data_IF_503730747097
#
_entry.id   IF_503730747097
#
_cell.length_a   1.000
_cell.length_b   1.000
_cell.length_c   1.000
_cell.angle_alpha   90.00
_cell.angle_beta   90.00
_cell.angle_gamma   90.00
#
_symmetry.space_group_name_H-M   'P 1'
#
loop_
_entity.id
_entity.type
_entity.pdbx_description
1 polymer ?
#
# COMPACT_ATOMS: atom_id res chain seq x y z
N UNK A 1 0.48 -23.09 -13.35
CA UNK A 1 -0.21 -21.82 -12.83
C UNK A 1 -1.22 -22.72 -12.15
N UNK A 2 -1.20 -22.14 -10.86
CA UNK A 2 -2.09 -22.18 -9.82
C UNK A 2 -3.19 -21.19 -9.62
N UNK A 3 -4.56 -21.31 -9.55
CA UNK A 3 -5.52 -20.24 -8.90
C UNK A 3 -6.66 -21.05 -7.72
N UNK A 4 -6.46 -20.32 -6.41
CA UNK A 4 -7.73 -20.88 -5.66
C UNK A 4 -8.89 -19.63 -5.14
N UNK A 5 -9.14 -20.46 -4.84
CA UNK A 5 -10.86 -19.27 -4.36
C UNK A 5 -11.36 -19.55 -3.29
N UNK A 6 -12.28 -18.40 -2.93
CA UNK A 6 -13.34 -19.37 -1.39
C UNK A 6 -14.31 -19.60 -2.14
N UNK A 7 -14.50 -20.57 -0.86
CA UNK A 7 -15.81 -20.91 -1.21
C UNK A 7 -17.21 -20.00 -1.25
N UNK A 8 -18.20 -20.01 -2.27
CA UNK A 8 -19.37 -19.00 -2.24
C UNK A 8 -19.95 -18.13 -0.46
N UNK A 9 -19.99 -19.30 0.13
CA UNK A 9 -20.64 -19.22 1.20
C UNK A 9 -19.96 -18.28 2.37
N UNK A 10 -18.39 -18.91 1.89
CA UNK A 10 -17.38 -17.65 3.26
C UNK A 10 -17.16 -16.53 2.83
N UNK A 11 -17.61 -16.49 1.74
CA UNK A 11 -17.72 -14.70 1.29
C UNK A 11 -18.79 -14.23 2.18
N UNK A 12 -18.35 -12.64 2.15
CA UNK A 12 -18.91 -11.66 3.19
C UNK A 12 -20.70 -11.19 2.45
N UNK A 13 -20.24 -11.32 1.12
CA UNK A 13 -21.77 -10.64 0.03
C UNK A 13 -22.04 -12.18 -0.13
N UNK A 14 -23.18 -12.40 -0.29
CA UNK A 14 -24.22 -13.52 -0.68
C UNK A 14 -24.72 -13.31 -2.46
N UNK A 15 -24.68 -14.93 -2.76
CA UNK A 15 -24.85 -14.54 -4.38
C UNK A 15 -24.23 -15.62 -5.03
N UNK A 16 -24.39 -16.44 -5.64
CA UNK A 16 -23.31 -17.29 -6.65
C UNK A 16 -24.34 -17.59 -7.84
N UNK A 17 -23.31 -17.49 -9.40
CA UNK A 17 -24.02 -18.15 -9.93
C UNK A 17 -22.57 -18.43 -10.59
N UNK A 18 -22.43 -20.19 -11.03
CA UNK A 18 -21.45 -20.80 -11.98
C UNK A 18 -21.52 -19.94 -12.76
N UNK A 19 -20.35 -20.19 -13.74
CA UNK A 19 -19.85 -19.92 -15.17
C UNK A 19 -20.44 -20.93 -15.83
N UNK A 20 -20.47 -20.96 -17.27
CA UNK A 20 -20.67 -22.74 -17.92
C UNK A 20 -19.33 -23.20 -17.99
N UNK A 21 -18.28 -22.73 -17.69
CA UNK A 21 -16.95 -23.74 -17.60
C UNK A 21 -17.21 -24.50 -16.28
N UNK A 22 -17.65 -23.79 -15.18
CA UNK A 22 -18.18 -25.00 -14.56
C UNK A 22 -18.99 -25.45 -14.18
N UNK A 23 -20.33 -24.96 -14.43
CA UNK A 23 -21.73 -25.96 -14.75
C UNK A 23 -21.72 -27.00 -15.36
N UNK A 24 -21.12 -27.37 -16.59
CA UNK A 24 -20.90 -28.18 -17.98
C UNK A 24 -19.78 -28.79 -17.23
N UNK A 25 -19.32 -28.43 -16.32
CA UNK A 25 -17.90 -29.90 -16.13
C UNK A 25 -18.95 -31.12 -15.92
N UNK A 26 -18.31 -32.12 -16.01
CA UNK A 26 -18.77 -33.56 -15.32
C UNK A 26 -18.77 -33.93 -13.69
N UNK A 27 -17.57 -33.38 -13.59
CA UNK A 27 -17.77 -33.73 -11.36
C UNK A 27 -18.34 -32.08 -10.78
N UNK A 28 -19.26 -31.31 -11.50
CA UNK A 28 -20.20 -30.35 -11.06
C UNK A 28 -20.40 -30.77 -10.27
N UNK A 29 -20.75 -29.94 -8.71
CA UNK A 29 -21.75 -30.41 -7.70
C UNK A 29 -22.23 -29.28 -6.98
N UNK A 30 -23.51 -29.19 -6.79
CA UNK A 30 -24.19 -28.24 -6.51
C UNK A 30 -24.30 -27.82 -5.33
N UNK A 31 -24.09 -28.71 -4.07
CA UNK A 31 -23.57 -28.51 -2.63
C UNK A 31 -22.24 -28.10 -2.82
N UNK A 32 -21.26 -28.95 -2.78
CA UNK A 32 -19.78 -28.26 -2.73
C UNK A 32 -19.34 -27.08 -3.53
N UNK A 33 -20.33 -26.63 -4.52
CA UNK A 33 -19.70 -25.18 -5.38
C UNK A 33 -20.26 -23.91 -4.43
N UNK A 34 -20.76 -24.10 -3.49
CA UNK A 34 -21.07 -23.18 -2.33
C UNK A 34 -20.53 -23.28 -1.28
N UNK A 35 -19.82 -24.64 -0.80
CA UNK A 35 -19.20 -25.04 0.83
C UNK A 35 -18.01 -25.11 0.38
N UNK A 36 -16.82 -25.54 -0.82
CA UNK A 36 -15.83 -25.94 -0.62
C UNK A 36 -14.74 -24.98 -1.71
N UNK A 37 -13.83 -24.20 -1.08
CA UNK A 37 -12.87 -23.72 -2.30
C UNK A 37 -12.99 -23.78 -3.62
N UNK A 38 -12.41 -23.81 -4.43
CA UNK A 38 -12.15 -23.77 -6.20
C UNK A 38 -9.94 -24.17 -5.82
N UNK A 39 -9.73 -25.08 -6.95
CA UNK A 39 -8.48 -25.39 -7.29
C UNK A 39 -8.54 -25.23 -9.33
N UNK A 40 -8.01 -24.15 -9.74
CA UNK A 40 -8.07 -23.81 -10.78
C UNK A 40 -6.26 -24.01 -11.43
N UNK A 41 -6.02 -25.18 -12.12
CA UNK A 41 -4.51 -25.18 -12.86
C UNK A 41 -4.35 -25.00 -14.11
N UNK A 42 -3.10 -24.60 -14.92
CA UNK A 42 -2.64 -24.80 -15.52
C UNK A 42 -1.38 -25.06 -16.01
N UNK A 43 -1.33 -26.42 -16.18
CA UNK A 43 0.06 -26.96 -16.33
C UNK A 43 0.22 -28.18 -17.60
N UNK A 44 -0.67 -28.75 -18.36
CA UNK A 44 -0.69 -29.15 -19.33
C UNK A 44 -1.01 -29.19 -20.61
N UNK A 45 -1.34 -29.21 -21.88
CA UNK A 45 -1.82 -28.44 -22.66
C UNK A 45 -3.04 -30.51 -22.68
N UNK A 46 -4.13 -29.92 -22.81
CA UNK A 46 -5.27 -30.95 -22.46
C UNK A 46 -6.47 -30.87 -24.35
N UNK A 47 -6.23 -30.01 -25.01
CA UNK A 47 -6.26 -30.13 -26.39
C UNK A 47 -5.74 -30.57 -27.24
N UNK A 48 -4.47 -30.63 -27.19
CA UNK A 48 -3.47 -31.48 -27.90
C UNK A 48 -3.07 -30.20 -29.37
N UNK A 49 -3.12 -28.95 -28.72
CA UNK A 49 -2.43 -27.55 -29.72
C UNK A 49 -1.52 -27.16 -29.49
N UNK A 50 -0.31 -28.25 -28.72
CA UNK A 50 1.13 -28.01 -28.26
C UNK A 50 1.10 -26.43 -27.52
N UNK A 51 0.40 -25.88 -27.54
CA UNK A 51 0.36 -24.81 -25.94
C UNK A 51 -0.38 -24.92 -24.87
N UNK A 52 -0.50 -24.00 -23.95
CA UNK A 52 -0.70 -24.23 -22.65
C UNK A 52 -1.10 -22.56 -22.33
N UNK A 53 -2.57 -22.14 -22.59
CA UNK A 53 -3.51 -21.18 -22.31
C UNK A 53 -4.98 -21.43 -21.56
N UNK A 54 -5.53 -20.73 -21.75
CA UNK A 54 -6.83 -20.56 -21.14
C UNK A 54 -7.65 -21.54 -21.33
N UNK A 55 -7.48 -22.28 -22.55
CA UNK A 55 -8.18 -23.30 -22.80
C UNK A 55 -7.96 -24.86 -22.43
N UNK A 56 -7.01 -24.98 -21.96
CA UNK A 56 -5.99 -26.38 -20.57
C UNK A 56 -6.50 -25.50 -19.33
N UNK A 57 -7.18 -24.93 -18.89
CA UNK A 57 -7.55 -24.22 -17.82
C UNK A 57 -8.10 -25.52 -16.73
N UNK A 58 -8.35 -26.28 -16.06
CA UNK A 58 -8.76 -27.28 -15.51
C UNK A 58 -9.25 -26.70 -13.68
N UNK A 59 -9.65 -27.52 -13.54
CA UNK A 59 -10.55 -27.04 -11.90
C UNK A 59 -11.71 -28.21 -11.09
N UNK A 60 -11.20 -28.46 -9.85
CA UNK A 60 -11.64 -29.23 -8.51
C UNK A 60 -12.22 -28.03 -7.50
N UNK A 61 -12.84 -28.97 -6.95
CA UNK A 61 -13.04 -28.74 -5.57
C UNK A 61 -11.83 -28.54 -4.49
N UNK A 62 -11.56 -28.19 -3.58
CA UNK A 62 -10.49 -27.73 -2.47
C UNK A 62 -11.57 -28.60 -1.38
N UNK A 63 -10.80 -28.66 -0.24
CA UNK A 63 -11.23 -30.05 0.67
C UNK A 63 -12.20 -29.27 1.64
N UNK A 64 -10.97 -27.66 1.64
CA UNK A 64 -11.81 -26.36 2.57
C UNK A 64 -12.47 -25.44 1.71
N UNK A 65 -12.75 -24.58 2.49
CA UNK A 65 -13.73 -23.48 1.67
C UNK A 65 -12.55 -22.34 1.14
N UNK A 66 -11.36 -22.65 1.19
CA UNK A 66 -10.90 -22.27 0.00
C UNK A 66 -9.80 -20.75 0.88
N UNK A 67 -10.23 -20.93 1.98
CA UNK A 67 -9.26 -19.96 2.83
C UNK A 67 -7.76 -19.86 3.04
N UNK A 68 -7.02 -18.61 2.37
CA UNK A 68 -5.73 -18.69 2.03
C UNK A 68 -4.63 -19.31 3.86
N UNK A 69 -5.48 -19.46 5.03
CA UNK A 69 -4.72 -19.73 6.22
C UNK A 69 -5.22 -21.04 6.54
N UNK A 70 -5.53 -21.74 5.89
CA UNK A 70 -5.79 -23.44 5.59
C UNK A 70 -4.79 -24.17 5.47
N UNK A 71 -4.66 -25.30 5.50
CA UNK A 71 -3.18 -26.13 6.05
C UNK A 71 -3.25 -26.39 4.06
N UNK A 72 -4.58 -26.37 3.83
CA UNK A 72 -4.52 -27.03 2.04
C UNK A 72 -3.57 -26.00 1.31
N UNK A 73 -4.56 -25.00 1.71
CA UNK A 73 -3.50 -23.34 0.51
C UNK A 73 -2.51 -23.16 0.67
N UNK A 74 -1.86 -23.68 2.76
CA UNK A 74 -0.89 -23.18 2.81
C UNK A 74 0.52 -24.10 1.98
N UNK A 75 -0.09 -25.28 2.27
CA UNK A 75 0.74 -26.47 1.23
C UNK A 75 0.90 -26.16 -0.25
N UNK A 76 0.06 -25.32 -1.08
CA UNK A 76 0.46 -24.70 -2.12
C UNK A 76 0.92 -23.06 -2.52
N UNK A 77 0.62 -22.68 -1.13
CA UNK A 77 1.87 -21.61 -1.21
C UNK A 77 3.33 -21.93 -1.22
N UNK A 78 3.55 -22.99 -0.25
CA UNK A 78 4.67 -23.74 0.00
C UNK A 78 5.66 -24.16 -1.26
N UNK A 79 4.93 -24.68 -2.22
CA UNK A 79 4.95 -25.13 -3.45
C UNK A 79 5.47 -24.17 -4.36
N UNK A 80 4.22 -22.82 -4.04
CA UNK A 80 4.61 -21.91 -5.39
C UNK A 80 6.01 -20.83 -4.71
N UNK A 81 6.78 -20.80 -6.20
CA UNK A 81 8.04 -19.73 -6.30
C UNK A 81 7.24 -18.19 -6.40
N UNK A 82 5.80 -17.98 -6.83
CA UNK A 82 5.95 -16.47 -6.77
C UNK A 82 4.15 -16.30 -6.55
N UNK A 83 3.91 -15.62 -5.73
CA UNK A 83 2.16 -15.41 -5.76
C UNK A 83 1.42 -13.73 -6.05
N UNK A 84 0.90 -13.62 -6.93
CA UNK A 84 0.70 -12.84 -7.98
C UNK A 84 -1.18 -12.47 -7.65
N UNK A 85 -1.60 -11.74 -6.74
CA UNK A 85 -3.21 -11.28 -6.53
C UNK A 85 -3.44 -10.03 -6.04
N UNK A 86 -5.04 -10.41 -5.95
CA UNK A 86 -5.76 -8.93 -5.55
C UNK A 86 -6.25 -9.57 -4.58
N UNK A 87 -5.44 -9.06 -3.15
CA UNK A 87 -5.95 -9.80 -2.16
C UNK A 87 -6.93 -8.41 -1.54
N UNK A 88 -7.90 -9.41 -0.62
CA UNK A 88 -9.26 -8.52 0.55
C UNK A 88 -8.24 -7.19 1.03
N UNK A 89 -9.13 -5.98 0.47
CA UNK A 89 -7.69 -4.71 1.03
C UNK A 89 -8.41 -4.84 2.52
N UNK A 90 -9.35 -5.75 3.06
CA UNK A 90 -9.88 -5.71 4.51
C UNK A 90 -8.71 -6.75 5.34
N UNK A 91 -8.33 -7.67 4.34
CA UNK A 91 -7.59 -8.80 4.66
C UNK A 91 -6.01 -8.47 4.37
N UNK A 92 -5.72 -7.61 3.77
CA UNK A 92 -4.43 -7.07 3.11
C UNK A 92 -3.06 -7.49 4.25
N UNK A 93 -3.28 -7.06 5.55
CA UNK A 93 -2.25 -7.05 6.62
C UNK A 93 -2.08 -8.53 7.02
N UNK A 94 -3.08 -9.79 7.47
CA UNK A 94 -2.74 -11.56 7.53
C UNK A 94 -2.11 -11.68 6.24
N UNK A 95 -2.88 -11.19 4.89
CA UNK A 95 -2.66 -11.91 3.36
C UNK A 95 -0.70 -11.63 3.40
N UNK A 96 -0.29 -10.55 3.57
CA UNK A 96 1.04 -9.96 3.57
C UNK A 96 2.08 -10.73 4.22
N UNK A 97 0.87 -11.06 5.87
CA UNK A 97 2.17 -11.72 6.84
C UNK A 97 2.36 -13.39 6.49
N UNK A 98 1.19 -14.16 5.99
CA UNK A 98 1.10 -14.76 5.26
C UNK A 98 1.92 -15.65 4.11
N UNK A 99 2.32 -14.17 3.15
CA UNK A 99 3.40 -14.47 2.27
C UNK A 99 4.41 -14.47 2.58
N UNK A 100 4.81 -13.22 3.65
CA UNK A 100 5.85 -13.25 4.00
C UNK A 100 6.58 -14.30 4.90
N UNK A 101 5.79 -14.70 5.69
CA UNK A 101 6.36 -16.12 6.56
C UNK A 101 6.26 -17.24 5.42
N UNK A 102 6.20 -17.45 4.48
CA UNK A 102 6.69 -18.15 3.59
C UNK A 102 7.87 -17.79 2.70
N UNK A 103 8.14 -16.70 2.82
CA UNK A 103 9.33 -15.76 2.36
C UNK A 103 9.16 -16.47 0.84
N UNK A 104 7.90 -15.70 0.33
CA UNK A 104 7.72 -15.80 -1.01
C UNK A 104 7.87 -14.69 -1.90
N UNK A 105 8.47 -14.68 -3.25
CA UNK A 105 8.26 -13.40 -3.88
C UNK A 105 7.04 -12.93 -4.31
N UNK A 106 6.46 -11.75 -4.44
CA UNK A 106 5.03 -11.66 -4.16
C UNK A 106 4.56 -10.10 -5.41
N UNK A 107 3.96 -10.17 -6.03
CA UNK A 107 3.20 -8.89 -6.33
C UNK A 107 1.75 -8.57 -5.72
N UNK A 108 1.58 -7.79 -5.39
CA UNK A 108 0.13 -7.77 -4.85
C UNK A 108 -0.21 -6.52 -4.76
N UNK A 109 -1.78 -6.21 -4.99
CA UNK A 109 -2.46 -4.90 -5.39
C UNK A 109 -2.97 -5.01 -3.58
N UNK A 110 -2.65 -3.32 -3.16
CA UNK A 110 -3.12 -3.23 -1.91
C UNK A 110 -3.47 -1.28 -2.78
N UNK A 111 -3.84 -0.29 -0.97
CA UNK A 111 -4.25 0.77 -0.92
C UNK A 111 -2.86 1.40 -0.44
N UNK A 112 -2.63 2.81 -0.79
CA UNK A 112 -1.16 3.28 -0.53
C UNK A 112 -1.10 3.65 1.47
N UNK A 113 -2.44 3.90 1.79
CA UNK A 113 -2.77 3.92 3.10
C UNK A 113 -1.85 2.44 4.12
N UNK A 114 -1.71 1.63 3.47
CA UNK A 114 -1.13 0.19 3.90
C UNK A 114 0.26 0.54 4.58
N UNK A 115 1.01 1.11 3.67
CA UNK A 115 2.90 2.23 3.66
C UNK A 115 2.39 1.94 5.28
N UNK A 116 1.81 2.83 5.84
CA UNK A 116 2.19 3.43 7.16
C UNK A 116 1.64 2.04 8.25
N UNK A 117 0.61 0.81 8.24
CA UNK A 117 0.89 0.17 9.10
C UNK A 117 1.72 -0.50 9.71
N UNK A 118 1.84 -0.58 11.01
CA UNK A 118 3.01 -1.32 11.97
C UNK A 118 4.12 -2.42 11.10
N UNK A 119 2.95 -3.51 10.88
CA UNK A 119 3.28 -4.60 10.04
C UNK A 119 4.03 -4.50 8.35
N UNK A 120 3.89 -3.39 7.70
CA UNK A 120 3.86 -3.18 6.92
C UNK A 120 4.97 -2.19 6.30
N UNK A 121 5.15 -0.68 7.25
CA UNK A 121 6.21 0.11 7.66
C UNK A 121 7.73 -0.69 7.43
N UNK A 122 7.84 -1.73 8.44
CA UNK A 122 9.09 -1.98 8.90
C UNK A 122 9.57 -3.05 7.55
N UNK A 123 9.03 -3.61 6.66
CA UNK A 123 9.16 -4.59 5.40
C UNK A 123 9.86 -3.30 4.65
N UNK A 124 9.46 -2.29 4.26
CA UNK A 124 9.65 -0.88 3.25
C UNK A 124 11.04 -0.33 3.98
N UNK A 125 11.34 0.24 5.14
CA UNK A 125 12.08 0.25 5.66
C UNK A 125 13.41 -0.65 5.88
N UNK A 126 13.68 -1.62 5.81
CA UNK A 126 14.51 -2.94 5.53
C UNK A 126 14.47 -3.41 4.59
N UNK A 127 14.26 -2.53 2.81
CA UNK A 127 14.33 -2.99 1.82
C UNK A 127 13.27 -4.38 1.40
N UNK A 128 12.52 -4.96 2.04
CA UNK A 128 11.96 -6.56 2.11
C UNK A 128 10.71 -6.35 1.38
N UNK A 129 9.93 -5.18 1.23
CA UNK A 129 9.06 -4.60 0.36
C UNK A 129 8.99 -3.33 -0.71
N UNK A 130 8.56 -3.49 -1.61
CA UNK A 130 8.61 -1.92 -2.03
C UNK A 130 7.27 -1.75 -3.18
N UNK A 131 6.93 -0.09 -3.77
CA UNK A 131 6.16 0.01 -4.00
C UNK A 131 6.45 -0.22 -6.02
N UNK A 132 5.68 -1.47 -6.41
CA UNK A 132 5.75 -1.98 -8.06
C UNK A 132 5.61 -0.62 -8.78
N UNK A 133 5.90 -0.80 -10.27
CA UNK A 133 5.79 0.19 -11.06
C UNK A 133 3.92 0.08 -10.93
N UNK A 134 3.61 1.36 -11.31
CA UNK A 134 2.08 1.28 -10.87
C UNK A 134 1.56 2.80 -11.20
N UNK A 135 -0.05 3.37 -11.90
CA UNK A 135 0.28 4.41 -12.25
C UNK A 135 -0.01 5.01 -10.76
N UNK A 136 0.65 6.12 -10.61
CA UNK A 136 1.34 6.95 -9.79
C UNK A 136 0.29 7.89 -9.24
N UNK A 137 -0.72 8.07 -10.08
CA UNK A 137 -2.17 9.01 -10.25
C UNK A 137 -3.68 8.63 -10.56
N UNK A 138 -4.10 9.47 -10.17
CA UNK A 138 -5.96 8.50 -10.20
C UNK A 138 -6.48 7.97 -9.42
N UNK A 139 -7.64 7.44 -9.32
CA UNK A 139 -8.30 6.31 -9.14
C UNK A 139 -8.25 4.96 -10.02
N UNK A 140 -9.00 3.78 -9.61
CA UNK A 140 -9.06 2.18 -10.45
C UNK A 140 -10.50 2.28 -9.73
N UNK A 141 -11.12 1.55 -11.03
CA UNK A 141 -12.53 1.04 -10.69
C UNK A 141 -12.44 -0.57 -10.57
N UNK A 142 -13.48 -0.61 -9.34
CA UNK A 142 -13.63 -1.98 -8.64
C UNK A 142 -15.19 -2.03 -9.52
N UNK A 143 -15.69 -3.27 -9.93
CA UNK A 143 -16.96 -3.46 -9.83
C UNK A 143 -17.60 -3.81 -8.46
N UNK A 144 -18.76 -3.46 -8.01
CA UNK A 144 -19.11 -4.13 -6.79
C UNK A 144 -20.84 -4.57 -6.54
N UNK A 145 -21.01 -5.58 -6.10
CA UNK A 145 -22.45 -6.14 -5.94
C UNK A 145 -23.40 -5.00 -6.04
N UNK A 146 -24.49 -4.98 -6.61
CA UNK A 146 -25.68 -4.28 -6.59
C UNK A 146 -25.89 -3.83 -5.27
N UNK A 147 -26.20 -4.90 -4.16
CA UNK A 147 -26.40 -3.94 -3.00
C UNK A 147 -25.73 -3.69 -2.02
N UNK A 148 -24.19 -3.31 -2.62
CA UNK A 148 -23.36 -2.85 -1.71
C UNK A 148 -23.19 -1.30 -1.63
N UNK A 149 -23.23 -0.72 -0.42
CA UNK A 149 -24.00 0.43 -0.04
C UNK A 149 -23.00 1.76 -0.66
N UNK A 150 -23.08 2.69 -1.85
CA UNK A 150 -22.63 3.01 -2.60
C UNK A 150 -22.35 4.46 -1.89
N UNK A 151 -21.20 4.38 -1.11
CA UNK A 151 -20.85 5.67 -0.05
C UNK A 151 -19.54 6.28 -0.75
N UNK A 152 -18.69 6.12 -1.76
CA UNK A 152 -17.53 6.51 -2.28
C UNK A 152 -18.04 7.58 -3.40
N UNK A 153 -17.24 8.99 -3.06
CA UNK A 153 -17.58 10.18 -3.73
C UNK A 153 -17.19 9.63 -5.31
N UNK A 154 -16.55 8.78 -5.43
CA UNK A 154 -16.50 8.37 -7.00
C UNK A 154 -16.90 7.13 -7.41
N UNK A 155 -17.91 6.90 -8.07
CA UNK A 155 -18.19 5.97 -8.29
C UNK A 155 -19.44 6.00 -10.21
N UNK A 156 -19.85 5.03 -10.74
CA UNK A 156 -20.60 5.03 -11.49
C UNK A 156 -21.22 3.76 -12.05
N UNK A 157 -22.79 3.58 -12.78
CA UNK A 157 -23.18 2.32 -13.53
C UNK A 157 -22.42 2.28 -14.88
N UNK A 158 -22.15 1.01 -15.24
CA UNK A 158 -21.96 0.90 -16.42
C UNK A 158 -22.80 0.61 -17.46
N UNK A 159 -22.43 0.35 -19.12
CA UNK A 159 -23.40 0.06 -19.56
C UNK A 159 -24.41 -1.30 -19.56
N UNK A 160 -23.44 -2.01 -18.34
CA UNK A 160 -24.00 -3.47 -18.37
C UNK A 160 -25.25 -3.24 -16.96
N UNK A 161 -25.23 -1.87 -16.60
CA UNK A 161 -26.18 -2.01 -15.58
C UNK A 161 -25.19 -1.95 -14.25
N UNK A 162 -24.16 -2.30 -14.13
CA UNK A 162 -23.06 -3.09 -13.43
C UNK A 162 -22.93 -1.59 -12.16
N UNK A 163 -22.62 -1.75 -10.49
CA UNK A 163 -21.95 -0.20 -10.36
C UNK A 163 -20.63 -1.14 -10.17
N UNK A 164 -19.48 0.27 -9.99
CA UNK A 164 -18.35 0.65 -9.85
C UNK A 164 -17.87 1.68 -9.29
N UNK A 165 -17.21 1.44 -8.19
CA UNK A 165 -16.46 2.14 -7.21
C UNK A 165 -14.84 2.53 -7.56
N UNK A 166 -14.74 4.13 -7.29
CA UNK A 166 -13.30 4.30 -7.44
C UNK A 166 -12.16 4.78 -6.82
N UNK A 167 -11.59 3.71 -6.56
CA UNK A 167 -10.52 3.92 -5.15
C UNK A 167 -9.12 4.57 -5.67
N UNK A 168 -9.18 5.81 -4.61
CA UNK A 168 -7.85 6.25 -5.00
C UNK A 168 -6.47 5.55 -4.47
N UNK A 169 -5.17 5.64 -4.88
CA UNK A 169 -4.07 5.56 -4.28
C UNK A 169 -4.18 3.89 -4.28
N UNK A 170 -4.79 3.35 -5.37
CA UNK A 170 -4.24 1.53 -5.30
C UNK A 170 -2.85 1.87 -6.09
N UNK A 171 -1.87 0.65 -5.37
CA UNK A 171 -0.25 0.52 -5.89
C UNK A 171 -0.29 -1.12 -5.93
N UNK A 172 0.75 -1.75 -6.28
CA UNK A 172 1.30 -2.75 -6.70
C UNK A 172 2.34 -2.74 -5.83
N UNK A 173 2.31 -3.93 -4.61
CA UNK A 173 3.22 -3.69 -3.75
C UNK A 173 3.74 -5.27 -3.99
N UNK A 174 5.54 -5.45 -4.11
CA UNK A 174 6.21 -6.35 -4.14
C UNK A 174 7.43 -6.65 -3.69
N UNK A 175 8.12 -7.45 -3.89
CA UNK A 175 9.65 -7.42 -3.77
C UNK A 175 10.90 -8.49 -4.70
N UNK A 176 10.43 -7.69 -5.50
CA UNK A 176 10.91 -8.03 -7.05
C UNK A 176 11.54 -6.78 -7.03
N UNK A 177 12.83 -6.76 -7.94
CA UNK A 177 13.68 -5.96 -8.03
C UNK A 177 13.23 -5.99 -9.40
N UNK A 178 13.97 -3.99 -9.66
CA UNK A 178 13.56 -3.47 -11.11
C UNK A 178 13.91 -2.16 -11.32
N UNK A 179 14.47 -2.38 -12.77
CA UNK A 179 15.35 -0.84 -13.28
C UNK A 179 14.96 0.70 -12.27
N UNK A 180 13.68 0.99 -12.51
CA UNK A 180 12.62 1.57 -12.04
C UNK A 180 12.74 2.46 -10.53
N UNK A 181 13.00 1.37 -9.72
CA UNK A 181 13.71 1.24 -8.11
C UNK A 181 14.88 2.57 -8.02
N UNK A 182 15.80 1.81 -9.26
CA UNK A 182 17.05 2.59 -9.18
C UNK A 182 17.38 3.71 -9.88
N UNK A 183 16.56 4.12 -10.47
CA UNK A 183 16.49 5.58 -10.98
C UNK A 183 16.29 6.65 -9.91
N UNK A 184 17.24 7.29 -10.05
CA UNK A 184 17.54 8.55 -9.37
C UNK A 184 16.97 9.81 -9.42
N UNK A 185 16.17 10.32 -8.18
CA UNK A 185 15.93 11.55 -8.03
C UNK A 185 16.94 12.58 -9.05
N UNK A 186 16.44 13.38 -9.64
CA UNK A 186 16.88 14.67 -10.32
C UNK A 186 16.78 15.65 -9.34
N UNK A 187 17.69 16.12 -8.63
CA UNK A 187 17.26 17.06 -6.62
C UNK A 187 18.21 18.33 -7.41
N UNK A 188 17.56 19.09 -6.80
CA UNK A 188 18.24 20.79 -6.51
C UNK A 188 18.53 20.33 -5.26
N UNK A 189 19.55 22.12 -5.44
CA UNK A 189 19.85 22.44 -3.82
C UNK A 189 18.88 23.04 -2.73
N UNK A 190 19.65 23.03 -1.89
CA UNK A 190 18.19 24.12 -0.77
C UNK A 190 17.72 25.28 -1.69
N UNK A 191 19.50 26.15 -2.22
CA UNK A 191 19.29 27.33 -2.76
C UNK A 191 17.99 27.55 -3.92
N UNK A 192 18.58 26.51 -4.69
CA UNK A 192 17.75 26.52 -5.97
C UNK A 192 16.63 25.89 -6.13
N UNK A 193 16.26 24.82 -5.06
CA UNK A 193 14.84 24.30 -4.34
C UNK A 193 14.06 25.98 -3.78
N UNK A 194 14.33 26.52 -2.89
CA UNK A 194 13.60 28.19 -2.54
C UNK A 194 13.60 29.45 -4.15
N UNK A 195 14.55 29.57 -4.87
CA UNK A 195 14.23 30.32 -5.62
C UNK A 195 13.41 29.51 -7.36
N UNK A 196 13.10 28.58 -7.69
CA UNK A 196 13.46 27.77 -8.88
C UNK A 196 12.02 26.63 -8.51
N UNK A 197 11.97 26.13 -7.73
CA UNK A 197 10.61 25.13 -7.34
C UNK A 197 9.21 26.09 -7.36
N UNK A 198 8.50 26.29 -7.88
CA UNK A 198 7.41 26.76 -8.22
C UNK A 198 6.50 26.55 -6.74
N UNK A 199 6.46 24.93 -6.13
CA UNK A 199 5.80 24.88 -5.18
C UNK A 199 6.95 25.27 -4.04
N UNK A 200 7.49 25.93 -3.64
CA UNK A 200 8.44 26.69 -2.72
C UNK A 200 8.79 27.80 -2.80
N UNK A 201 8.51 28.68 -3.75
CA UNK A 201 8.19 30.22 -4.07
C UNK A 201 8.30 31.23 -2.94
N UNK A 202 6.82 30.51 -1.99
CA UNK A 202 6.46 31.51 -0.80
C UNK A 202 7.61 30.86 0.28
N UNK A 203 8.24 30.37 0.42
CA UNK A 203 8.98 30.16 1.38
C UNK A 203 10.60 31.05 1.04
N UNK A 204 11.13 30.98 2.51
CA UNK A 204 12.36 31.87 2.25
C UNK A 204 13.48 30.58 3.09
N UNK A 205 13.30 29.38 3.63
CA UNK A 205 13.56 28.59 3.90
C UNK A 205 12.82 27.64 4.23
N UNK A 206 13.46 25.82 4.64
CA UNK A 206 12.80 24.95 5.08
C UNK A 206 12.19 25.34 6.55
N UNK A 207 11.24 24.49 6.98
CA UNK A 207 10.69 24.54 8.03
C UNK A 207 11.98 23.22 9.14
N UNK A 208 12.06 23.31 10.09
CA UNK A 208 12.73 22.69 11.18
C UNK A 208 11.39 21.92 11.86
N UNK A 209 11.78 20.73 12.50
CA UNK A 209 10.17 19.87 12.95
C UNK A 209 10.80 20.81 14.58
N UNK A 210 9.68 20.79 15.50
CA UNK A 210 10.17 20.76 16.68
C UNK A 210 9.77 19.94 17.81
N UNK A 211 9.55 18.69 17.22
CA UNK A 211 9.62 17.22 17.35
C UNK A 211 10.57 16.05 17.20
N UNK A 212 11.16 16.76 15.99
CA UNK A 212 12.02 15.68 15.56
C UNK A 212 13.22 16.28 15.03
N UNK A 213 14.51 15.68 14.89
CA UNK A 213 15.59 16.36 14.12
C UNK A 213 15.76 16.30 12.96
N UNK A 214 14.97 17.11 12.33
CA UNK A 214 14.63 16.66 11.26
C UNK A 214 14.16 18.12 10.37
N UNK A 215 14.38 18.40 9.66
CA UNK A 215 13.59 19.45 8.09
C UNK A 215 12.11 18.60 7.88
N UNK A 216 10.98 19.09 7.34
CA UNK A 216 9.74 19.08 6.57
C UNK A 216 10.41 19.79 5.26
N UNK A 217 10.28 18.53 4.34
CA UNK A 217 10.12 18.96 3.01
C UNK A 217 8.64 18.65 2.36
N UNK A 218 8.33 19.56 1.92
CA UNK A 218 6.59 19.34 1.47
C UNK A 218 5.94 18.43 0.14
N UNK A 219 7.15 18.50 -0.44
CA UNK A 219 6.99 17.72 -1.36
C UNK A 219 8.24 17.17 -2.38
N UNK A 220 8.15 16.06 -2.73
CA UNK A 220 9.20 15.06 -3.43
C UNK A 220 9.92 15.94 -4.49
N UNK A 221 9.50 16.62 -5.18
CA UNK A 221 10.20 17.70 -6.00
C UNK A 221 11.19 18.67 -4.97
N UNK A 222 11.13 19.31 -3.95
CA UNK A 222 11.76 19.56 -3.34
C UNK A 222 12.68 18.91 -2.42
N UNK A 223 12.96 17.68 -2.45
CA UNK A 223 14.07 17.27 -1.79
C UNK A 223 15.51 18.35 -2.14
N UNK A 224 16.31 18.41 -0.66
CA UNK A 224 17.38 19.20 -1.46
C UNK A 224 18.41 18.43 -1.55
N UNK A 225 19.36 18.20 -2.38
CA UNK A 225 20.64 17.65 -2.92
C UNK A 225 21.71 17.58 -1.96
N UNK A 226 22.02 18.78 -0.89
CA UNK A 226 23.02 19.52 -0.43
C UNK A 226 22.67 19.67 1.37
N UNK A 227 21.73 18.77 1.93
CA UNK A 227 21.35 18.26 3.18
C UNK A 227 21.52 16.83 3.44
N UNK A 228 22.58 17.30 4.73
CA UNK A 228 22.97 16.07 4.90
C UNK A 228 22.26 15.47 5.91
N UNK A 229 21.26 15.77 6.84
CA UNK A 229 20.89 15.76 7.87
C UNK A 229 19.14 14.43 7.95
N UNK A 230 18.59 14.74 8.55
CA UNK A 230 17.30 13.80 8.31
C UNK A 230 16.08 14.64 7.46
N UNK A 231 15.09 14.46 6.47
CA UNK A 231 14.33 14.97 5.93
C UNK A 231 13.18 14.36 5.90
N UNK A 232 11.80 14.96 6.70
CA UNK A 232 10.24 14.64 6.41
C UNK A 232 9.78 14.53 4.92
N UNK A 233 9.05 13.61 4.29
CA UNK A 233 9.40 13.42 3.27
C UNK A 233 7.92 12.88 2.88
N UNK A 234 6.99 13.86 2.42
CA UNK A 234 5.43 12.85 2.08
C UNK A 234 5.60 10.93 1.88
N UNK A 235 4.89 10.46 1.90
CA UNK A 235 4.50 8.85 1.70
C UNK A 235 4.46 8.47 0.68
N UNK A 236 4.13 9.39 -0.45
CA UNK A 236 4.12 9.52 -1.73
C UNK A 236 5.31 9.66 -2.47
N UNK A 237 6.22 10.14 -1.62
CA UNK A 237 8.04 9.66 -2.18
C UNK A 237 8.28 8.01 -2.42
N UNK A 238 7.84 6.85 -1.94
CA UNK A 238 7.98 5.69 -1.67
C UNK A 238 7.48 4.92 -2.97
N UNK A 239 6.86 6.12 -4.09
CA UNK A 239 6.21 5.64 -5.51
C UNK A 239 7.93 5.73 -6.31
N UNK A 240 8.78 6.86 -6.06
CA UNK A 240 10.20 7.35 -6.15
C UNK A 240 10.85 6.63 -5.61
N UNK A 241 10.88 5.79 -4.62
CA UNK A 241 12.10 5.76 -3.29
C UNK A 241 12.86 4.90 -4.44
N UNK A 242 14.14 5.26 -4.30
CA UNK A 242 15.51 5.01 -4.83
C UNK A 242 16.00 4.29 -3.46
N UNK A 243 16.29 3.21 -3.38
CA UNK A 243 17.68 2.68 -2.10
C UNK A 243 18.97 3.21 -2.21
N UNK A 244 19.24 3.28 -3.53
CA UNK A 244 20.91 3.82 -3.70
C UNK A 244 20.90 5.17 -3.76
N UNK A 245 19.88 5.56 -3.65
CA UNK A 245 19.57 7.30 -3.32
C UNK A 245 20.04 7.98 -2.09
N UNK A 246 18.40 6.94 -1.30
CA UNK A 246 18.14 7.54 0.29
C UNK A 246 18.31 6.13 0.75
N UNK A 247 18.47 6.31 2.20
CA UNK A 247 18.14 5.32 3.33
C UNK A 247 16.39 6.24 4.15
N UNK A 248 15.79 5.16 4.50
CA UNK A 248 14.69 5.33 5.31
C UNK A 248 15.11 4.94 6.87
N UNK A 249 15.22 5.95 7.71
CA UNK A 249 15.45 5.95 8.80
C UNK A 249 14.21 6.24 10.22
N UNK A 250 13.12 6.58 9.01
CA UNK A 250 11.53 5.92 9.97
C UNK A 250 10.64 6.84 9.47
N UNK A 251 9.41 6.88 10.64
CA UNK A 251 8.41 7.68 10.29
C UNK A 251 7.65 8.88 11.14
N UNK A 252 7.60 9.87 11.09
CA UNK A 252 6.41 10.88 12.07
C UNK A 252 5.59 9.57 12.24
N UNK A 253 5.39 9.27 13.40
CA UNK A 253 4.29 8.69 14.04
C UNK A 253 3.98 8.65 15.65
N UNK A 254 3.26 8.10 15.75
CA UNK A 254 2.60 8.37 17.40
C UNK A 254 3.37 7.93 18.70
N UNK A 255 4.07 6.56 18.56
CA UNK A 255 3.89 5.69 19.45
C UNK A 255 5.45 5.88 19.45
N UNK A 256 6.45 6.61 19.03
CA UNK A 256 7.97 6.90 18.82
C UNK A 256 8.91 5.43 18.48
N UNK A 257 8.14 4.50 17.34
CA UNK A 257 8.53 3.09 17.18
C UNK A 257 9.69 2.82 16.40
N UNK A 258 10.54 4.32 15.96
CA UNK A 258 11.74 4.18 15.76
C UNK A 258 12.83 5.22 16.26
N UNK A 259 12.46 5.35 17.82
CA UNK A 259 13.59 6.02 18.60
C UNK A 259 13.77 7.36 17.83
N UNK A 260 13.24 8.01 17.34
CA UNK A 260 13.56 9.33 16.17
C UNK A 260 12.81 10.85 17.14
N UNK A 261 11.77 10.56 17.98
CA UNK A 261 11.38 11.83 18.72
C UNK A 261 12.32 12.36 19.64
N UNK A 262 12.53 13.66 19.10
CA UNK A 262 12.59 14.72 20.49
C UNK A 262 12.10 15.25 21.47
N UNK A 263 11.00 15.65 21.32
CA UNK A 263 10.04 16.05 21.77
C UNK A 263 8.60 15.27 22.00
N UNK A 264 7.82 14.76 23.17
CA UNK A 264 6.45 14.73 23.26
C UNK A 264 5.75 16.12 23.93
N UNK A 265 4.46 16.61 23.41
CA UNK A 265 3.60 17.12 23.54
C UNK A 265 2.61 16.39 25.03
N UNK A 266 2.36 16.96 25.82
CA UNK A 266 1.41 16.23 26.74
C UNK A 266 -0.10 17.29 26.38
N UNK A 267 -0.93 16.74 27.27
CA UNK A 267 -2.26 16.62 27.41
C UNK A 267 -2.95 18.36 27.40
N UNK A 268 -2.24 18.86 27.85
CA UNK A 268 -2.01 20.48 28.03
C UNK A 268 -1.90 21.01 26.78
N UNK A 269 -0.86 20.86 26.29
CA UNK A 269 -0.06 21.73 25.17
C UNK A 269 -0.95 21.28 24.02
N UNK A 270 -1.02 19.86 23.77
CA UNK A 270 -2.02 19.95 22.76
C UNK A 270 -3.71 20.36 22.42
N UNK A 271 -3.90 20.73 24.01
CA UNK A 271 -5.32 21.02 24.14
C UNK A 271 -4.89 23.22 23.98
N UNK A 272 -4.35 23.54 24.28
CA UNK A 272 -3.90 24.58 24.05
C UNK A 272 -3.41 25.19 22.76
N UNK A 273 -2.63 23.98 21.93
CA UNK A 273 -2.14 24.56 20.62
C UNK A 273 -3.63 24.14 19.62
N UNK A 274 -4.91 23.42 20.14
CA UNK A 274 -5.60 23.55 19.58
C UNK A 274 -6.84 24.41 19.68
N UNK A 275 -6.69 25.07 21.03
CA UNK A 275 -7.32 26.80 21.07
C UNK A 275 -6.78 27.70 20.66
N UNK A 276 -5.77 27.58 20.50
CA UNK A 276 -4.98 28.89 19.60
C UNK A 276 -5.06 28.90 18.17
N UNK A 277 -5.12 27.50 17.44
CA UNK A 277 -5.43 27.24 16.07
C UNK A 277 -6.90 27.11 15.92
N UNK A 278 -8.13 27.09 16.34
CA UNK A 278 -9.28 27.27 16.25
C UNK A 278 -10.23 28.17 17.20
N UNK A 279 -9.34 28.72 18.11
CA UNK A 279 -10.50 29.58 19.00
C UNK A 279 -11.37 28.78 20.40
N UNK A 280 -11.48 27.46 20.08
CA UNK A 280 -12.48 26.65 20.58
C UNK A 280 -11.52 25.50 21.45
N UNK A 281 -12.43 24.81 22.32
CA UNK A 281 -12.24 23.46 23.56
C UNK A 281 -11.95 23.06 22.43
N UNK A 282 -10.73 21.66 22.00
CA UNK A 282 -10.46 20.15 21.56
C UNK A 282 -9.23 20.20 21.67
N UNK A 283 -8.69 19.00 21.11
CA UNK A 283 -7.56 18.37 21.04
C UNK A 283 -7.07 18.25 19.97
N UNK A 284 -5.55 18.70 19.90
CA UNK A 284 -4.83 18.62 18.55
C UNK A 284 -3.68 17.93 18.62
N UNK A 285 -3.96 15.75 18.53
CA UNK A 285 -2.61 15.70 19.03
C UNK A 285 -1.47 15.90 18.19
N UNK A 286 -0.85 16.51 18.34
CA UNK A 286 0.26 16.77 18.42
C UNK A 286 1.83 15.43 17.48
N UNK A 287 1.49 14.73 18.93
CA UNK A 287 2.73 13.68 18.79
C UNK A 287 2.28 12.61 17.65
N UNK A 288 1.08 12.73 16.85
CA UNK A 288 0.56 11.52 15.76
C UNK A 288 1.51 12.46 14.42
N UNK A 289 2.54 13.14 14.47
CA UNK A 289 3.08 13.29 13.17
C UNK A 289 4.31 14.33 13.54
N UNK A 290 5.04 14.92 12.80
CA UNK A 290 6.05 15.71 12.63
C UNK A 290 5.49 17.36 13.27
N UNK A 291 5.87 18.23 13.99
CA UNK A 291 4.96 19.54 14.71
C UNK A 291 5.98 20.81 13.84
N UNK A 292 5.96 21.55 13.00
CA UNK A 292 6.49 22.80 12.88
C UNK A 292 5.92 23.99 13.36
N UNK A 293 6.40 25.03 13.45
CA UNK A 293 6.48 26.23 14.44
C UNK A 293 6.23 27.18 12.68
N UNK A 294 4.98 28.08 12.49
CA UNK A 294 4.14 28.46 11.56
C UNK A 294 3.49 29.69 12.16
N UNK A 295 3.89 31.04 12.01
CA UNK A 295 2.78 32.19 12.83
C UNK A 295 2.56 32.27 13.62
N UNK A 296 3.29 31.86 14.55
CA UNK A 296 3.24 32.40 16.20
C UNK A 296 2.35 30.90 16.56
N UNK A 297 2.38 29.47 15.73
CA UNK A 297 1.54 28.12 15.93
C UNK A 297 2.22 26.51 15.64
N UNK A 298 1.87 26.34 16.68
CA UNK A 298 2.23 24.46 16.59
C UNK A 298 1.45 23.91 15.26
N UNK A 299 2.14 23.67 14.69
CA UNK A 299 1.03 22.78 13.28
C UNK A 299 2.12 21.38 12.87
N UNK A 300 0.69 20.58 13.22
CA UNK A 300 0.96 19.17 12.92
C UNK A 300 0.66 18.86 11.31
N UNK A 301 2.20 18.36 10.63
CA UNK A 301 2.04 18.08 9.08
C UNK A 301 1.33 16.47 9.08
N UNK A 302 1.01 16.62 8.03
CA UNK A 302 0.57 15.02 7.24
C UNK A 302 1.51 14.16 7.45
N UNK A 303 1.62 12.87 7.44
CA UNK A 303 2.84 11.90 8.10
C UNK A 303 3.75 11.77 7.09
N UNK A 304 4.99 11.83 7.82
CA UNK A 304 6.19 11.88 7.07
C UNK A 304 7.07 10.39 6.66
N UNK A 305 7.82 10.26 6.08
CA UNK A 305 8.54 9.54 5.89
C UNK A 305 9.95 9.85 6.21
N UNK A 306 10.64 9.49 7.44
CA UNK A 306 11.86 10.23 7.44
C UNK A 306 12.95 9.44 6.58
N UNK A 307 13.91 10.05 5.73
CA UNK A 307 14.89 9.77 5.02
C UNK A 307 16.11 10.52 5.09
N UNK A 308 16.90 9.71 4.69
CA UNK A 308 19.02 10.62 4.55
C UNK A 308 19.38 10.59 3.16
N UNK A 309 20.05 11.14 2.60
CA UNK A 309 20.86 11.15 1.40
C UNK A 309 21.84 9.05 1.99
N UNK A 310 21.98 8.39 1.40
CA UNK A 310 23.23 7.90 0.81
C UNK A 310 24.18 8.98 0.51
N UNK A 311 25.37 8.55 1.45
CA UNK A 311 26.62 9.11 1.55
C UNK A 311 27.41 8.07 0.05
N UNK A 312 27.45 8.58 -1.13
CA UNK A 312 28.39 7.89 -1.94
C UNK A 312 29.65 7.51 -1.40
N UNK A 313 29.75 6.22 -0.54
CA UNK A 313 31.75 6.61 -0.52
C UNK A 313 32.45 6.64 -1.66
N UNK A 314 33.01 7.76 -1.69
CA UNK A 314 33.81 8.21 -2.91
C UNK A 314 35.33 7.26 -2.24
#
# INVERSE_FOLDING_TARGET
>A
MISTSYAANSKSYKGYQPTLFESENSHFDINKTVQNGKIFTLSRDVNGDKKIDINDLDWDYLQGDGDFRSDEVKALRNEADIIITNPPFSLFREFLAWIVEANKKFVIIGNMNAITYKEVFPLIKHNKMWLGPTISSGDREFQVPDEYPINAVGWRIGEDGRKYLRIKGVRWFTNFDHGRRHEPLQLMTILDNLKFNKKMQAKTNYDSYDNYDAIEVPFTSAIPSDYDGVMGVPISFLDKYNPDQFEIVGMCENADLYDLKTKNYNTVECKQAYFDKFGKKGTYDLNASGVVYRDGLLEKVYQRVLIKHRNVAI
#
